data_IF_299362021457
#
_entry.id   IF_299362021457
#
_cell.length_a   1.000
_cell.length_b   1.000
_cell.length_c   1.000
_cell.angle_alpha   90.00
_cell.angle_beta   90.00
_cell.angle_gamma   90.00
#
_symmetry.space_group_name_H-M   'P 1'
#
loop_
_entity.id
_entity.type
_entity.pdbx_description
1 polymer ?
#
# COMPACT_ATOMS: atom_id res chain seq x y z
N UNK A 1 -9.94 -10.22 4.99
CA UNK A 1 -10.65 -9.29 3.96
C UNK A 1 -11.97 -9.33 4.17
N UNK A 2 -12.53 -7.79 4.49
CA UNK A 2 -13.79 -7.98 4.22
C UNK A 2 -13.87 -6.60 2.76
N UNK A 3 -15.11 -6.45 2.17
CA UNK A 3 -14.96 -4.99 1.13
C UNK A 3 -16.26 -4.92 0.56
N UNK A 4 -16.66 -3.78 -0.03
CA UNK A 4 -17.79 -3.32 -0.38
C UNK A 4 -17.49 -2.50 -1.46
N UNK A 5 -18.70 -2.89 -2.62
CA UNK A 5 -18.62 -1.84 -3.89
C UNK A 5 -20.36 -0.50 -3.51
N UNK A 6 -19.63 0.53 -4.00
CA UNK A 6 -20.53 1.79 -3.96
C UNK A 6 -20.61 2.39 -4.80
N UNK A 7 -20.92 1.80 -6.35
CA UNK A 7 -20.85 2.53 -7.26
C UNK A 7 -19.39 2.13 -7.96
N UNK A 8 -18.53 3.71 -8.25
CA UNK A 8 -17.61 3.57 -8.36
C UNK A 8 -16.12 3.21 -7.36
N UNK A 9 -16.84 3.33 -6.28
CA UNK A 9 -15.98 3.17 -4.95
C UNK A 9 -16.36 2.19 -4.44
N UNK A 10 -14.87 1.74 -3.71
CA UNK A 10 -14.64 0.04 -3.24
C UNK A 10 -13.87 0.80 -1.88
N UNK A 11 -14.67 0.35 -0.31
CA UNK A 11 -14.27 0.51 0.63
C UNK A 11 -13.96 -1.11 1.16
N UNK A 12 -12.56 -1.21 1.69
CA UNK A 12 -11.94 -2.30 1.99
C UNK A 12 -11.42 -2.27 3.43
N UNK A 13 -11.49 -3.60 4.43
CA UNK A 13 -10.76 -3.85 5.70
C UNK A 13 -10.12 -4.88 5.30
N UNK A 14 -8.21 -4.90 5.23
CA UNK A 14 -7.80 -5.88 5.80
C UNK A 14 -7.63 -6.71 6.77
N UNK A 15 -7.26 -7.93 7.20
CA UNK A 15 -7.41 -8.55 8.50
C UNK A 15 -6.01 -8.67 8.86
N UNK A 16 -5.56 -8.90 9.97
CA UNK A 16 -4.34 -8.70 10.82
C UNK A 16 -3.83 -9.69 9.99
N UNK A 17 -2.22 -9.54 9.46
CA UNK A 17 -1.65 -10.42 9.13
C UNK A 17 -1.86 -10.63 7.85
N UNK A 18 -2.81 -9.59 7.01
CA UNK A 18 -3.26 -10.15 5.19
C UNK A 18 -1.95 -8.99 5.02
N UNK A 19 -0.93 -8.97 3.73
CA UNK A 19 -0.36 -8.34 2.46
C UNK A 19 -1.15 -7.21 1.97
N UNK A 20 -0.63 -6.15 2.19
CA UNK A 20 -1.54 -4.98 1.92
C UNK A 20 -1.78 -5.02 0.21
N UNK A 21 -0.08 -5.39 -0.18
CA UNK A 21 -0.50 -5.06 -1.92
C UNK A 21 -1.14 -6.61 -2.83
N UNK A 22 -1.23 -7.61 -2.08
CA UNK A 22 -1.85 -9.33 -2.06
C UNK A 22 -2.88 -8.65 -2.48
N UNK A 23 -4.06 -8.52 -1.21
CA UNK A 23 -5.31 -7.85 -0.81
C UNK A 23 -5.83 -6.68 -1.74
N UNK A 24 -5.16 -5.86 -2.13
CA UNK A 24 -5.46 -4.89 -3.29
C UNK A 24 -5.47 -5.54 -4.61
N UNK A 25 -4.37 -5.87 -5.27
CA UNK A 25 -4.98 -7.18 -6.41
C UNK A 25 -5.46 -8.11 -6.21
N UNK A 26 -5.98 -8.58 -5.83
CA UNK A 26 -7.11 -9.62 -5.31
C UNK A 26 -8.23 -8.94 -5.51
N UNK A 27 -8.63 -7.71 -5.19
CA UNK A 27 -10.07 -6.55 -4.87
C UNK A 27 -9.69 -6.16 -6.52
N UNK A 28 -8.48 -5.92 -7.44
CA UNK A 28 -8.18 -5.17 -8.29
C UNK A 28 -8.77 -6.32 -9.61
N UNK A 29 -8.55 -7.34 -9.34
CA UNK A 29 -8.50 -8.38 -10.25
C UNK A 29 -10.17 -9.15 -10.38
N UNK A 30 -10.66 -8.87 -8.81
CA UNK A 30 -12.01 -9.58 -8.62
C UNK A 30 -12.96 -8.71 -9.32
N UNK A 31 -12.67 -6.94 -9.48
CA UNK A 31 -13.44 -6.42 -10.01
C UNK A 31 -13.31 -5.68 -11.56
N UNK A 32 -12.46 -6.22 -12.17
CA UNK A 32 -12.17 -5.42 -13.32
C UNK A 32 -11.46 -4.28 -13.48
N UNK A 33 -10.51 -3.93 -12.28
CA UNK A 33 -10.41 -2.59 -11.60
C UNK A 33 -8.74 -2.19 -12.78
N UNK A 34 -9.29 -1.47 -13.89
CA UNK A 34 -8.21 -0.94 -14.76
C UNK A 34 -7.49 0.26 -13.97
N UNK A 35 -8.12 1.48 -13.51
CA UNK A 35 -7.25 2.70 -13.14
C UNK A 35 -8.61 2.69 -11.36
N UNK A 36 -7.45 3.38 -10.77
CA UNK A 36 -8.46 3.48 -9.52
C UNK A 36 -7.39 4.49 -8.85
N UNK A 37 -8.00 5.31 -7.85
CA UNK A 37 -6.87 5.60 -6.70
C UNK A 37 -6.97 5.20 -5.42
N UNK A 38 -5.95 4.73 -4.34
CA UNK A 38 -5.94 4.34 -3.74
C UNK A 38 -5.96 5.68 -2.35
N UNK A 39 -6.48 5.16 -1.50
CA UNK A 39 -6.43 6.10 0.18
C UNK A 39 -6.53 5.42 1.34
N UNK A 40 -5.98 4.57 2.24
CA UNK A 40 -5.87 4.28 3.28
C UNK A 40 -4.93 4.71 4.36
N UNK A 41 -5.75 4.14 5.60
CA UNK A 41 -4.69 4.05 7.01
C UNK A 41 -5.12 2.44 7.61
N UNK A 42 -4.82 2.70 9.09
CA UNK A 42 -4.48 1.31 9.44
C UNK A 42 -3.63 1.09 10.90
N UNK A 43 -2.86 0.02 10.63
CA UNK A 43 -1.76 -0.28 11.36
C UNK A 43 -1.15 -1.65 10.99
N UNK A 44 0.37 -1.74 10.83
CA UNK A 44 1.30 -2.84 10.25
C UNK A 44 2.18 -3.02 11.27
N UNK A 45 2.14 -4.43 11.40
CA UNK A 45 3.71 -5.23 12.43
C UNK A 45 4.73 -5.29 11.62
N UNK A 46 5.06 -5.33 10.03
CA UNK A 46 6.13 -5.53 9.48
C UNK A 46 5.96 -4.88 7.91
N UNK A 47 6.80 -4.29 7.95
CA UNK A 47 6.59 -3.35 6.75
C UNK A 47 8.37 -3.10 5.91
N UNK A 48 8.21 -3.17 4.71
CA UNK A 48 9.20 -2.63 3.84
C UNK A 48 9.28 -1.36 2.83
N UNK A 49 9.61 -0.30 3.34
CA UNK A 49 9.40 1.08 2.38
C UNK A 49 10.87 1.64 1.75
N UNK A 50 10.69 1.60 0.70
CA UNK A 50 12.20 2.33 -0.41
C UNK A 50 11.94 3.72 -0.63
N UNK A 51 13.42 3.88 -1.21
CA UNK A 51 13.39 5.42 -1.62
C UNK A 51 14.25 4.81 -3.03
N UNK A 52 14.27 5.72 -4.02
CA UNK A 52 14.82 5.31 -5.40
C UNK A 52 16.11 6.48 -4.78
N UNK A 53 17.31 5.77 -5.12
CA UNK A 53 19.07 6.71 -5.31
C UNK A 53 19.07 7.01 -6.25
N UNK A 54 18.55 8.13 -7.17
CA UNK A 54 18.72 8.27 -8.55
C UNK A 54 20.69 8.81 -9.10
N UNK A 55 21.25 8.94 -7.80
CA UNK A 55 23.16 8.79 -8.39
C UNK A 55 23.54 7.19 -8.34
N UNK A 56 22.94 6.59 -7.52
CA UNK A 56 23.03 5.21 -8.35
C UNK A 56 22.23 4.25 -8.87
N UNK A 57 21.24 5.13 -9.56
CA UNK A 57 19.47 4.24 -10.14
C UNK A 57 19.16 2.76 -9.57
N UNK A 58 19.37 2.68 -7.76
CA UNK A 58 18.72 1.64 -7.10
C UNK A 58 17.98 2.38 -5.88
N UNK A 59 17.05 1.04 -5.47
CA UNK A 59 16.24 1.06 -4.27
C UNK A 59 17.02 0.78 -3.20
N UNK A 60 16.96 1.47 -2.35
CA UNK A 60 17.46 1.62 -0.77
C UNK A 60 15.82 1.16 -0.45
N UNK A 61 15.76 -0.15 0.37
CA UNK A 61 15.04 -0.55 1.55
C UNK A 61 15.24 -0.24 2.91
N UNK A 62 14.33 -0.12 3.85
CA UNK A 62 14.10 0.17 5.05
C UNK A 62 12.73 -0.99 5.53
N UNK A 63 13.16 -1.75 6.24
CA UNK A 63 12.47 -2.80 6.80
C UNK A 63 12.33 -2.23 8.02
N UNK A 64 10.74 -2.32 8.69
CA UNK A 64 10.43 -1.71 9.88
C UNK A 64 9.39 -3.03 10.80
N UNK A 65 9.91 -3.53 11.62
CA UNK A 65 8.81 -4.41 12.44
C UNK A 65 8.56 -4.19 14.42
N UNK A 66 7.45 -4.57 14.16
CA UNK A 66 6.76 -3.69 15.37
C UNK A 66 5.27 -2.85 15.40
N UNK A 67 4.43 -2.16 16.12
CA UNK A 67 3.64 -1.92 16.04
C UNK A 67 3.78 -0.11 15.30
N UNK A 68 3.37 -0.36 13.88
CA UNK A 68 3.38 1.28 13.63
C UNK A 68 1.58 1.93 13.11
N UNK A 69 1.36 2.32 12.85
CA UNK A 69 0.41 3.69 12.50
C UNK A 69 0.61 3.70 11.09
N UNK A 70 -0.31 3.53 9.97
CA UNK A 70 -0.36 3.78 8.96
C UNK A 70 -1.11 5.07 8.73
N UNK A 71 -0.37 6.34 9.02
CA UNK A 71 -0.95 7.72 8.73
C UNK A 71 -1.27 8.23 7.75
N UNK A 72 -0.66 7.71 6.27
CA UNK A 72 -1.11 7.55 5.14
C UNK A 72 -0.49 6.65 4.28
N UNK A 73 -1.53 5.92 3.51
CA UNK A 73 -1.10 5.05 2.15
C UNK A 73 -1.73 6.20 1.02
N UNK A 74 -0.92 6.05 0.20
CA UNK A 74 -1.71 6.96 -1.36
C UNK A 74 -1.25 6.09 -2.89
N UNK A 75 -1.44 6.36 -3.61
CA UNK A 75 -1.32 5.86 -4.77
C UNK A 75 -2.77 5.94 -6.20
N UNK A 76 -1.80 4.80 -6.93
CA UNK A 76 -3.17 4.30 -7.77
C UNK A 76 -2.83 2.70 -7.99
N UNK A 77 -4.00 2.33 -8.98
CA UNK A 77 -3.79 0.90 -9.70
C UNK A 77 -4.03 1.70 -10.81
N UNK A 78 -3.14 1.05 -12.03
CA UNK A 78 -3.22 1.27 -13.40
C UNK A 78 -2.76 -0.72 -14.10
N UNK A 79 -2.61 -0.42 -15.15
CA UNK A 79 -2.15 -1.61 -15.46
C UNK A 79 -0.57 -1.43 -16.50
N UNK A 80 -0.11 -2.81 -16.13
CA UNK A 80 1.40 -2.62 -17.02
C UNK A 80 1.07 -4.36 -18.18
N UNK A 81 1.62 -3.77 -19.30
CA UNK A 81 1.45 -5.11 -20.14
C UNK A 81 0.39 -5.78 -20.03
N UNK A 82 -1.15 -5.17 -19.91
CA UNK A 82 -2.15 -5.57 -19.58
C UNK A 82 -2.52 -6.22 -17.77
N UNK A 83 -1.61 -6.41 -17.31
CA UNK A 83 -1.53 -6.97 -15.73
C UNK A 83 -2.23 -6.28 -14.81
N UNK A 84 -2.24 -6.39 -13.30
CA UNK A 84 -2.62 -5.38 -12.46
C UNK A 84 -1.07 -4.45 -12.31
N UNK A 85 -0.84 -3.26 -12.10
CA UNK A 85 0.24 -2.75 -11.61
C UNK A 85 0.00 -1.59 -10.52
N UNK A 86 0.49 -1.53 -9.11
CA UNK A 86 0.13 -0.26 -8.44
C UNK A 86 1.15 0.09 -8.36
N UNK A 87 1.28 1.62 -8.30
CA UNK A 87 2.31 2.51 -7.03
C UNK A 87 1.85 3.35 -6.05
N UNK A 88 2.44 2.41 -4.85
CA UNK A 88 2.00 3.48 -3.79
C UNK A 88 3.27 3.89 -3.21
N UNK A 89 3.09 4.49 -1.71
CA UNK A 89 3.77 5.48 -0.94
C UNK A 89 2.98 5.11 0.50
N UNK A 90 3.62 5.28 1.34
CA UNK A 90 3.13 5.04 3.00
C UNK A 90 4.07 6.04 3.50
N UNK A 91 3.01 6.29 4.38
CA UNK A 91 3.82 6.96 5.89
C UNK A 91 3.64 6.16 6.91
N UNK A 92 4.23 5.75 8.03
CA UNK A 92 4.20 5.04 9.29
C UNK A 92 4.41 5.92 10.13
N UNK A 93 3.98 5.82 11.24
CA UNK A 93 4.38 6.17 13.15
C UNK A 93 4.62 5.52 14.13
N UNK A 94 5.87 5.37 14.34
CA UNK A 94 5.74 4.41 15.64
C UNK A 94 5.49 4.68 16.95
N UNK A 95 5.57 4.26 18.56
CA UNK A 95 5.08 4.68 19.49
C UNK A 95 5.57 5.54 20.18
N UNK A 96 7.11 6.36 19.28
CA UNK A 96 7.43 7.59 19.75
C UNK A 96 6.71 8.30 19.08
N UNK A 97 5.92 8.08 18.04
CA UNK A 97 5.38 9.31 16.99
C UNK A 97 6.34 9.91 15.90
N UNK A 98 7.50 8.99 16.22
CA UNK A 98 8.17 9.95 14.66
C UNK A 98 7.66 8.63 13.70
N UNK A 99 8.08 9.31 12.33
CA UNK A 99 7.64 8.95 10.82
C UNK A 99 8.37 8.85 10.05
N UNK A 100 7.80 7.83 9.67
CA UNK A 100 9.45 6.63 8.22
C UNK A 100 8.19 6.76 7.36
N UNK A 101 8.93 6.38 6.28
CA UNK A 101 7.91 6.52 4.76
C UNK A 101 8.85 6.16 3.63
N UNK A 102 7.84 5.87 2.23
CA UNK A 102 8.72 5.55 1.26
C UNK A 102 8.08 5.38 -0.14
N UNK A 103 8.21 4.50 -0.70
CA UNK A 103 7.49 3.74 -1.65
C UNK A 103 7.05 2.02 -1.16
N UNK A 104 5.71 1.98 -1.43
CA UNK A 104 5.49 0.50 -0.54
C UNK A 104 5.62 -0.27 -2.06
#
# INVERSE_FOLDING_TARGET
>A
MDYRRFGGHIVARMDKGEEILEQIKKIAIKEDIKLAHISALGAVGDVTVGVFRTGEKKYGSNDFKGDYEITSLTGTITTMNGEFYSHLHMSIGDTEGKVWGGHL
#
